data_IF_573849302084
#
_entry.id   IF_573849302084
#
_cell.length_a   1.000
_cell.length_b   1.000
_cell.length_c   1.000
_cell.angle_alpha   90.00
_cell.angle_beta   90.00
_cell.angle_gamma   90.00
#
_symmetry.space_group_name_H-M   'P 1'
#
loop_
_entity.id
_entity.type
_entity.pdbx_description
1 polymer ?
#
# COMPACT_ATOMS: atom_id res chain seq x y z
N UNK A 1 13.69 43.94 -11.95
CA UNK A 1 13.77 42.97 -13.33
C UNK A 1 13.74 41.33 -12.22
N UNK A 2 12.68 41.03 -11.92
CA UNK A 2 12.66 39.54 -11.26
C UNK A 2 12.79 38.54 -12.04
N UNK A 3 14.19 38.01 -11.40
CA UNK A 3 14.74 36.80 -11.55
C UNK A 3 13.68 35.50 -11.64
N UNK A 4 13.33 34.84 -12.92
CA UNK A 4 12.08 33.66 -13.63
C UNK A 4 13.13 32.52 -12.50
N UNK A 5 13.10 32.36 -11.56
CA UNK A 5 13.05 31.60 -11.13
C UNK A 5 12.48 29.95 -11.38
N UNK A 6 12.87 29.41 -12.83
CA UNK A 6 12.52 28.45 -13.79
C UNK A 6 13.01 27.27 -12.59
N UNK A 7 11.81 26.97 -11.80
CA UNK A 7 11.46 25.45 -10.95
C UNK A 7 11.55 24.28 -11.88
N UNK A 8 13.18 23.70 -12.06
CA UNK A 8 13.08 22.59 -12.92
C UNK A 8 12.23 21.52 -12.72
N UNK A 9 11.86 21.43 -11.47
CA UNK A 9 10.81 20.34 -11.21
C UNK A 9 10.03 20.11 -10.01
N UNK A 10 9.10 19.30 -9.42
CA UNK A 10 9.19 19.27 -8.05
C UNK A 10 9.77 18.23 -7.17
N UNK A 11 10.55 17.43 -7.91
CA UNK A 11 11.25 16.86 -7.46
C UNK A 11 12.80 17.50 -6.99
N UNK A 12 13.09 18.88 -7.72
CA UNK A 12 14.39 19.80 -7.61
C UNK A 12 14.44 20.47 -6.46
N UNK A 13 13.92 19.99 -5.28
CA UNK A 13 14.21 21.05 -4.03
C UNK A 13 15.39 21.57 -3.15
N UNK A 14 16.40 21.04 -3.82
CA UNK A 14 17.73 21.17 -3.38
C UNK A 14 17.82 22.84 -3.25
N UNK A 15 18.32 23.29 -1.58
CA UNK A 15 18.79 24.57 -1.60
C UNK A 15 17.52 24.97 -1.69
N UNK A 16 16.04 24.76 -1.28
CA UNK A 16 14.96 25.75 -0.73
C UNK A 16 14.71 25.30 1.08
N UNK A 17 14.46 26.36 1.05
CA UNK A 17 14.31 26.84 2.45
C UNK A 17 13.08 25.41 3.40
N UNK A 18 13.53 24.71 4.23
CA UNK A 18 12.69 23.88 5.16
C UNK A 18 12.84 24.30 6.51
N UNK A 19 11.54 23.52 6.99
CA UNK A 19 11.24 23.19 8.26
C UNK A 19 11.73 22.15 8.93
N UNK A 20 11.97 22.05 10.10
CA UNK A 20 12.69 21.14 11.06
C UNK A 20 11.42 19.83 10.58
N UNK A 21 12.19 18.69 10.71
CA UNK A 21 11.12 17.79 10.65
C UNK A 21 11.38 16.11 11.66
N UNK A 22 10.61 15.58 11.45
CA UNK A 22 10.70 14.27 12.83
C UNK A 22 11.43 13.37 11.81
N UNK A 23 12.60 12.52 11.97
CA UNK A 23 13.34 11.71 11.74
C UNK A 23 13.61 10.18 12.21
N UNK A 24 12.30 10.16 12.77
CA UNK A 24 12.09 8.96 13.25
C UNK A 24 11.66 7.83 12.51
N UNK A 25 12.25 6.70 11.82
CA UNK A 25 12.02 5.79 10.88
C UNK A 25 10.54 4.96 11.65
N UNK A 26 9.57 4.84 10.65
CA UNK A 26 8.63 4.83 10.73
C UNK A 26 8.58 3.18 10.24
N UNK A 27 8.40 1.66 10.73
CA UNK A 27 8.07 0.44 10.23
C UNK A 27 6.49 0.41 8.36
N UNK A 28 7.50 0.02 7.49
CA UNK A 28 6.84 -0.42 6.27
C UNK A 28 5.56 -0.76 6.93
N UNK A 29 4.16 0.11 6.37
CA UNK A 29 2.88 -0.43 6.09
C UNK A 29 2.66 -1.96 5.22
N UNK A 30 1.73 -2.83 5.13
CA UNK A 30 1.91 -4.08 4.28
C UNK A 30 1.77 -3.25 3.21
N UNK A 31 0.80 -2.48 3.25
CA UNK A 31 1.07 -2.23 1.43
C UNK A 31 2.20 -1.39 1.00
N UNK A 32 3.04 -0.36 1.85
CA UNK A 32 4.11 -0.32 1.28
C UNK A 32 5.31 -0.87 0.93
N UNK A 33 5.28 -2.81 1.69
CA UNK A 33 6.13 -3.48 1.51
C UNK A 33 5.67 -3.86 0.26
N UNK A 34 4.31 -4.43 0.05
CA UNK A 34 4.01 -4.85 -1.37
C UNK A 34 4.42 -4.16 -2.15
N UNK A 35 4.14 -2.61 -2.15
CA UNK A 35 4.03 -1.65 -3.39
C UNK A 35 5.61 -2.06 -3.47
N UNK A 36 6.36 -2.05 -2.34
CA UNK A 36 7.97 -1.77 -2.91
C UNK A 36 8.73 -3.27 -3.64
N UNK A 37 7.94 -4.50 -3.21
CA UNK A 37 8.00 -5.75 -3.98
C UNK A 37 7.81 -5.71 -5.27
N UNK A 38 6.59 -5.21 -5.69
CA UNK A 38 5.91 -5.30 -7.00
C UNK A 38 7.26 -4.82 -7.74
N UNK A 39 7.07 -3.04 -7.29
CA UNK A 39 8.66 -1.86 -8.42
C UNK A 39 9.89 -2.88 -8.34
N UNK A 40 10.05 -3.66 -7.42
CA UNK A 40 11.42 -4.20 -8.11
C UNK A 40 11.27 -5.74 -8.97
N UNK A 41 10.39 -6.35 -8.43
CA UNK A 41 9.91 -7.49 -9.24
C UNK A 41 9.96 -7.23 -10.82
N UNK A 42 8.94 -5.82 -10.92
CA UNK A 42 8.95 -5.48 -12.47
C UNK A 42 9.87 -4.76 -12.81
N UNK A 43 11.16 -4.38 -12.44
CA UNK A 43 11.76 -3.84 -12.80
C UNK A 43 13.26 -4.66 -13.05
N UNK A 44 13.33 -5.93 -12.49
CA UNK A 44 14.51 -7.11 -12.15
C UNK A 44 13.44 -7.56 -13.98
N UNK A 45 12.73 -7.95 -14.23
CA UNK A 45 12.10 -8.07 -15.50
C UNK A 45 12.43 -7.21 -16.58
N UNK A 46 12.52 -5.92 -16.21
CA UNK A 46 12.63 -5.34 -17.54
C UNK A 46 11.91 -4.64 -17.93
N UNK A 47 10.12 -4.86 -17.10
CA UNK A 47 9.27 -4.00 -18.12
C UNK A 47 9.16 -2.60 -17.84
N UNK A 48 9.69 -2.11 -16.62
CA UNK A 48 10.50 -0.35 -16.33
C UNK A 48 12.01 -0.69 -16.31
N UNK A 49 12.78 0.23 -16.38
CA UNK A 49 13.57 1.04 -16.31
C UNK A 49 13.20 2.24 -14.63
N UNK A 50 14.37 2.29 -13.95
CA UNK A 50 14.80 3.51 -12.70
C UNK A 50 14.26 4.34 -13.03
N UNK A 51 14.43 5.13 -14.39
CA UNK A 51 14.38 6.42 -15.27
C UNK A 51 13.07 6.86 -15.53
N UNK A 52 12.97 5.63 -16.19
CA UNK A 52 11.11 6.02 -16.54
C UNK A 52 10.34 6.09 -15.42
N UNK A 53 10.00 5.34 -14.22
CA UNK A 53 9.97 5.74 -13.02
C UNK A 53 9.83 7.27 -12.50
N UNK A 54 10.98 7.22 -12.35
CA UNK A 54 11.28 8.93 -12.23
C UNK A 54 10.53 9.79 -12.99
N UNK A 55 10.81 9.91 -14.19
CA UNK A 55 10.67 10.26 -14.92
C UNK A 55 8.98 10.75 -15.08
N UNK A 56 8.25 9.83 -15.27
CA UNK A 56 6.83 9.31 -14.66
C UNK A 56 6.39 10.21 -13.66
N UNK A 57 6.95 10.09 -12.35
CA UNK A 57 6.63 10.12 -10.78
C UNK A 57 6.68 12.00 -11.22
N UNK A 58 8.20 12.59 -11.57
CA UNK A 58 8.09 13.99 -11.85
C UNK A 58 7.01 14.81 -12.24
N UNK A 59 6.60 13.96 -13.75
CA UNK A 59 5.99 14.67 -14.47
C UNK A 59 4.10 14.32 -13.19
N UNK A 60 4.32 14.25 -12.23
CA UNK A 60 3.02 14.62 -11.24
C UNK A 60 3.03 15.83 -11.02
N UNK A 61 3.45 16.93 -11.30
CA UNK A 61 3.62 18.51 -11.04
C UNK A 61 3.31 18.53 -9.60
N UNK A 62 2.54 19.75 -9.79
CA UNK A 62 1.30 19.93 -8.23
C UNK A 62 1.33 18.73 -7.37
N UNK A 63 0.65 17.54 -7.96
CA UNK A 63 0.38 16.49 -7.06
C UNK A 63 1.53 15.88 -6.60
N UNK A 64 2.81 16.04 -7.12
CA UNK A 64 3.73 15.60 -6.80
C UNK A 64 3.75 15.48 -4.45
N UNK A 65 3.80 16.31 -4.24
CA UNK A 65 4.16 17.46 -3.05
C UNK A 65 2.72 16.57 -2.27
N UNK A 66 1.48 16.33 -2.43
CA UNK A 66 0.00 15.60 -2.59
C UNK A 66 -0.11 14.07 -1.80
N UNK A 67 0.66 13.76 -2.48
CA UNK A 67 0.68 11.79 -2.47
C UNK A 67 1.62 11.14 -2.14
N UNK A 68 2.03 10.21 -1.21
CA UNK A 68 2.50 9.74 -0.39
C UNK A 68 3.47 9.14 -1.38
N UNK A 69 4.92 8.39 -0.65
CA UNK A 69 6.44 8.40 -1.65
C UNK A 69 5.78 6.74 -2.17
N UNK A 70 5.31 6.21 -1.78
CA UNK A 70 4.71 4.54 -2.05
C UNK A 70 3.89 4.60 -3.45
N UNK A 71 3.11 5.55 -2.34
CA UNK A 71 1.23 5.51 -3.99
C UNK A 71 2.04 6.36 -5.33
N UNK A 72 2.82 7.41 -5.01
CA UNK A 72 3.48 8.06 -6.36
C UNK A 72 4.04 7.30 -6.94
N UNK A 73 4.84 6.24 -6.77
CA UNK A 73 5.46 4.61 -7.10
C UNK A 73 4.27 4.12 -7.76
N UNK A 74 3.94 3.31 -7.29
CA UNK A 74 2.41 2.84 -8.16
C UNK A 74 1.62 3.68 -8.83
N UNK A 75 1.39 4.26 -9.12
CA UNK A 75 0.51 5.72 -10.03
C UNK A 75 1.64 5.99 -11.48
N UNK A 76 2.72 6.09 -10.71
CA UNK A 76 3.86 6.21 -12.11
C UNK A 76 4.12 4.28 -12.86
N UNK A 77 4.15 3.86 -12.02
CA UNK A 77 4.31 2.36 -12.59
C UNK A 77 3.12 1.82 -13.04
N UNK A 78 1.67 2.17 -13.07
CA UNK A 78 0.48 2.22 -13.62
C UNK A 78 0.14 2.70 -15.01
N UNK A 79 0.97 4.07 -15.02
CA UNK A 79 1.18 4.80 -16.13
C UNK A 79 2.46 4.36 -17.22
N UNK A 80 3.02 3.68 -16.76
CA UNK A 80 4.15 2.80 -17.90
C UNK A 80 3.53 2.13 -18.27
N UNK A 81 3.00 1.08 -17.53
CA UNK A 81 2.50 -0.08 -17.73
C UNK A 81 1.41 -0.22 -18.97
N UNK A 82 1.02 1.20 -18.77
CA UNK A 82 -0.65 1.27 -19.80
C UNK A 82 0.37 2.04 -20.99
N UNK A 83 1.66 2.94 -21.10
CA UNK A 83 1.81 3.12 -21.90
C UNK A 83 2.30 2.04 -23.23
N UNK A 84 3.28 1.17 -22.02
CA UNK A 84 3.76 -0.10 -23.05
C UNK A 84 2.77 -0.90 -23.14
N UNK A 85 1.64 -0.61 -22.94
CA UNK A 85 0.40 -1.91 -23.44
C UNK A 85 0.71 -3.13 -22.95
N UNK A 86 1.08 -3.02 -21.42
CA UNK A 86 1.30 -4.46 -20.81
C UNK A 86 -0.27 -4.96 -20.41
N UNK A 87 -0.97 -4.02 -20.33
CA UNK A 87 -2.66 -3.76 -20.11
C UNK A 87 -3.25 -3.09 -19.92
N UNK A 88 -4.72 -2.85 -20.56
CA UNK A 88 -4.73 -1.43 -20.89
C UNK A 88 -6.08 -1.10 -19.93
N UNK A 89 -6.34 0.25 -20.10
CA UNK A 89 -6.99 1.05 -18.80
C UNK A 89 -8.40 0.22 -18.60
N UNK A 90 -8.84 -0.64 -19.69
CA UNK A 90 -10.49 -0.85 -19.38
C UNK A 90 -10.11 -2.36 -18.75
N UNK A 91 -9.05 -3.13 -19.03
CA UNK A 91 -8.70 -4.02 -18.02
C UNK A 91 -8.53 -3.89 -16.76
N UNK A 92 -7.57 -2.88 -16.31
CA UNK A 92 -7.44 -2.42 -15.09
C UNK A 92 -8.75 -1.83 -14.78
N UNK A 93 -9.83 -0.86 -14.89
CA UNK A 93 -11.22 -1.03 -14.23
C UNK A 93 -11.71 -1.85 -14.20
N UNK A 94 -11.83 -3.19 -14.73
CA UNK A 94 -12.47 -4.29 -14.94
C UNK A 94 -11.90 -5.12 -13.29
N UNK A 95 -11.04 -5.06 -13.06
CA UNK A 95 -10.25 -6.05 -12.18
C UNK A 95 -10.51 -4.71 -10.66
N UNK A 96 -10.11 -3.96 -11.12
CA UNK A 96 -10.30 -2.77 -9.75
C UNK A 96 -11.76 -3.21 -9.48
N UNK A 97 -12.68 -2.95 -10.03
CA UNK A 97 -14.36 -3.00 -9.93
C UNK A 97 -14.25 -4.01 -9.12
N UNK A 98 -14.25 -5.12 -9.54
CA UNK A 98 -14.50 -6.44 -9.38
C UNK A 98 -13.42 -6.81 -7.99
N UNK A 99 -12.28 -6.24 -7.51
CA UNK A 99 -11.61 -6.16 -6.32
C UNK A 99 -12.17 -5.15 -5.22
N UNK A 100 -13.04 -3.92 -5.65
CA UNK A 100 -13.48 -3.42 -4.74
C UNK A 100 -14.91 -4.49 -4.78
N UNK A 101 -15.86 -4.93 -5.33
CA UNK A 101 -16.65 -5.69 -4.93
C UNK A 101 -16.52 -7.19 -3.99
N UNK A 102 -15.36 -7.28 -4.10
CA UNK A 102 -14.67 -8.59 -3.23
C UNK A 102 -14.29 -8.20 -2.03
N UNK A 103 -14.17 -6.74 -1.68
CA UNK A 103 -13.88 -6.03 -0.50
C UNK A 103 -15.18 -5.49 0.36
N UNK A 104 -16.47 -5.33 -0.34
CA UNK A 104 -17.70 -5.62 0.19
C UNK A 104 -18.37 -6.18 1.27
N UNK A 105 -17.34 -6.74 2.10
CA UNK A 105 -17.99 -7.87 3.03
C UNK A 105 -19.15 -6.97 4.11
N UNK A 106 -19.50 -7.78 4.21
CA UNK A 106 -20.84 -6.92 5.04
C UNK A 106 -20.76 -7.24 6.41
N UNK A 107 -20.49 -5.91 7.01
CA UNK A 107 -20.06 -5.90 8.24
C UNK A 107 -21.52 -6.90 9.50
N UNK A 108 -20.75 -7.93 9.49
CA UNK A 108 -21.74 -8.84 10.24
C UNK A 108 -21.50 -8.40 11.98
N UNK A 109 -22.51 -8.61 12.76
CA UNK A 109 -22.06 -7.97 14.44
C UNK A 109 -22.18 -9.67 14.61
N UNK A 110 -20.58 -9.74 15.02
CA UNK A 110 -19.71 -10.72 16.28
C UNK A 110 -21.48 -11.19 17.06
N UNK A 111 -21.20 -12.00 17.38
CA UNK A 111 -21.78 -12.73 18.88
C UNK A 111 -21.08 -12.49 19.72
N UNK A 112 -22.02 -11.75 20.88
CA UNK A 112 -20.85 -11.75 21.97
C UNK A 112 -20.57 -12.82 22.66
N UNK A 113 -18.92 -11.90 22.67
CA UNK A 113 -17.58 -13.40 22.92
C UNK A 113 -18.00 -13.77 24.02
N UNK A 114 -18.71 -13.02 25.32
CA UNK A 114 -19.21 -13.95 26.28
C UNK A 114 -19.96 -14.83 26.50
N UNK A 115 -20.89 -14.86 25.38
CA UNK A 115 -21.77 -15.76 24.95
C UNK A 115 -21.01 -17.22 24.26
N UNK A 116 -20.11 -17.12 23.96
CA UNK A 116 -19.77 -18.18 23.22
C UNK A 116 -18.67 -19.14 23.93
N UNK A 117 -19.66 -20.28 24.29
CA UNK A 117 -19.19 -21.57 24.97
C UNK A 117 -18.64 -22.41 23.94
N UNK A 118 -17.11 -22.50 23.88
CA UNK A 118 -17.01 -23.89 23.46
C UNK A 118 -16.00 -25.05 24.66
N UNK A 119 -16.18 -26.23 23.93
CA UNK A 119 -15.55 -26.78 24.71
C UNK A 119 -14.07 -27.46 24.28
N UNK A 120 -13.25 -27.48 25.61
CA UNK A 120 -11.84 -28.15 25.20
C UNK A 120 -11.61 -29.25 26.05
N UNK A 121 -10.97 -30.19 25.41
CA UNK A 121 -11.37 -31.55 25.68
C UNK A 121 -12.41 -31.77 26.87
N UNK A 122 -13.67 -31.19 26.28
CA UNK A 122 -14.87 -31.98 26.88
C UNK A 122 -15.32 -31.66 28.08
N UNK A 123 -14.39 -30.05 28.57
CA UNK A 123 -15.01 -29.39 29.54
C UNK A 123 -15.23 -27.89 28.81
N UNK A 124 -16.10 -26.99 29.32
CA UNK A 124 -16.52 -25.60 28.95
C UNK A 124 -15.12 -24.17 29.33
N UNK A 125 -14.72 -23.82 28.35
CA UNK A 125 -13.83 -23.11 28.38
C UNK A 125 -13.82 -21.65 27.98
N UNK A 126 -13.67 -20.51 28.90
CA UNK A 126 -13.82 -19.03 28.48
C UNK A 126 -12.80 -18.43 28.28
N UNK A 127 -12.32 -17.80 27.25
CA UNK A 127 -10.56 -17.30 27.22
C UNK A 127 -10.94 -15.82 27.63
N UNK A 128 -9.74 -15.09 28.35
CA UNK A 128 -9.95 -13.91 28.92
C UNK A 128 -9.07 -13.04 27.61
N UNK A 129 -8.94 -13.54 26.51
CA UNK A 129 -7.82 -12.93 25.11
C UNK A 129 -8.94 -13.42 23.97
N UNK A 130 -9.05 -12.22 23.11
CA UNK A 130 -9.80 -12.79 22.07
C UNK A 130 -9.10 -13.63 21.04
N UNK A 131 -9.56 -14.56 20.68
CA UNK A 131 -9.18 -15.73 19.45
C UNK A 131 -8.49 -15.49 18.43
N UNK A 132 -9.12 -14.21 17.67
CA UNK A 132 -8.41 -13.69 16.57
C UNK A 132 -8.15 -11.93 16.53
N UNK A 133 -6.37 -12.33 16.32
CA UNK A 133 -5.98 -10.60 16.32
C UNK A 133 -6.18 -11.00 15.43
N UNK A 134 -6.29 -10.19 13.92
CA UNK A 134 -5.95 -9.77 13.14
C UNK A 134 -5.01 -8.38 13.44
N UNK A 135 -3.49 -8.61 13.73
CA UNK A 135 -2.70 -7.11 14.00
C UNK A 135 -2.62 -7.11 12.58
N UNK A 136 -2.22 -5.78 12.19
CA UNK A 136 -1.90 -5.02 10.90
C UNK A 136 -0.15 -5.87 10.82
N UNK A 137 -0.13 -6.30 11.20
CA UNK A 137 1.79 -6.96 10.88
C UNK A 137 1.16 -8.57 9.97
N UNK A 138 0.01 -8.83 9.59
CA UNK A 138 -0.33 -10.49 9.28
C UNK A 138 0.50 -11.49 9.38
N UNK A 139 0.44 -11.71 11.26
CA UNK A 139 0.48 -12.80 11.65
C UNK A 139 -0.61 -13.63 11.42
N UNK A 140 -0.39 -14.70 10.78
CA UNK A 140 -1.98 -15.51 11.09
C UNK A 140 -1.94 -16.40 11.77
N UNK A 141 -3.44 -17.01 11.84
CA UNK A 141 -4.07 -17.20 13.72
C UNK A 141 -2.75 -18.44 14.29
N UNK A 142 -2.37 -18.12 15.42
CA UNK A 142 -1.39 -18.88 15.90
C UNK A 142 -1.53 -20.68 15.53
N UNK A 143 -0.43 -20.78 15.78
CA UNK A 143 -0.18 -22.77 14.79
C UNK A 143 -1.01 -23.98 15.98
N UNK A 144 -1.13 -23.49 17.04
CA UNK A 144 -2.08 -24.18 17.79
C UNK A 144 -3.23 -24.77 17.23
N UNK A 145 -3.87 -24.24 15.89
CA UNK A 145 -4.84 -24.28 15.54
C UNK A 145 -4.82 -26.03 14.68
N UNK A 146 -3.40 -26.54 14.36
CA UNK A 146 -3.44 -27.36 13.75
C UNK A 146 -2.97 -28.76 14.11
N UNK A 147 -3.57 -28.88 15.89
CA UNK A 147 -3.03 -30.30 16.33
C UNK A 147 -4.53 -30.64 16.93
#
# INVERSE_FOLDING_TARGET
MNDVNLKMGPHDVGGEDSISIDINDHEMTHFEKFANALRIVVSSKRIITLDELRYHTEKLGDDYFKIDYFERNCLSLHKICIEKNIYNLELFNHVKNKKKSDFQIPIIDLPDTSEIHHLHDGKEHTHEQDDFQENETGEGPPDYYFD
#
